data_IF_588683779921
#
_entry.id   IF_588683779921
#
_cell.length_a   1.000
_cell.length_b   1.000
_cell.length_c   1.000
_cell.angle_alpha   90.00
_cell.angle_beta   90.00
_cell.angle_gamma   90.00
#
_symmetry.space_group_name_H-M   'P 1'
#
loop_
_entity.id
_entity.type
_entity.pdbx_description
1 polymer ?
#
# COMPACT_ATOMS: atom_id res chain seq x y z
N UNK A 1 24.09 -13.38 -20.69
CA UNK A 1 22.80 -12.39 -20.24
C UNK A 1 21.55 -13.37 -19.43
N UNK A 2 21.19 -14.60 -20.12
CA UNK A 2 20.47 -15.29 -19.51
C UNK A 2 20.42 -15.40 -18.26
N UNK A 3 21.28 -16.09 -17.43
CA UNK A 3 22.20 -15.91 -15.91
C UNK A 3 22.25 -14.72 -15.03
N UNK A 4 22.52 -13.99 -15.40
CA UNK A 4 22.31 -12.55 -15.11
C UNK A 4 20.71 -12.18 -14.97
N UNK A 5 20.09 -12.70 -15.86
CA UNK A 5 18.93 -12.26 -15.98
C UNK A 5 17.73 -12.93 -14.77
N UNK A 6 18.18 -14.39 -14.38
CA UNK A 6 17.98 -15.34 -13.80
C UNK A 6 18.44 -14.72 -12.20
N UNK A 7 19.52 -14.24 -12.19
CA UNK A 7 19.72 -13.97 -10.77
C UNK A 7 19.59 -12.42 -10.32
N UNK A 8 18.94 -11.49 -11.26
CA UNK A 8 18.30 -10.40 -11.03
C UNK A 8 17.17 -10.74 -10.92
N UNK A 9 16.07 -11.28 -11.32
CA UNK A 9 14.96 -11.61 -11.06
C UNK A 9 14.84 -12.25 -9.88
N UNK A 10 15.71 -13.04 -9.09
CA UNK A 10 15.28 -13.80 -7.91
C UNK A 10 15.82 -12.92 -6.62
N UNK A 11 16.78 -12.27 -7.04
CA UNK A 11 17.86 -10.97 -6.24
C UNK A 11 16.89 -9.75 -5.86
N UNK A 12 16.25 -9.44 -7.31
CA UNK A 12 14.45 -8.49 -6.91
C UNK A 12 13.93 -8.39 -6.59
N UNK A 13 13.04 -10.21 -6.64
CA UNK A 13 12.08 -10.37 -5.96
C UNK A 13 11.67 -10.61 -4.90
N UNK A 14 13.30 -11.18 -4.55
CA UNK A 14 13.61 -11.16 -2.55
C UNK A 14 13.54 -10.17 -2.10
N UNK A 15 14.51 -9.29 -2.81
CA UNK A 15 14.43 -7.59 -1.94
C UNK A 15 13.31 -7.01 -2.06
N UNK A 16 12.59 -6.89 -2.98
CA UNK A 16 11.14 -6.08 -2.87
C UNK A 16 10.59 -7.24 -1.93
N UNK A 17 10.26 -8.33 -1.87
CA UNK A 17 9.54 -8.90 -0.97
C UNK A 17 9.69 -8.67 0.78
N UNK A 18 11.20 -8.48 1.06
CA UNK A 18 11.55 -8.39 1.95
C UNK A 18 11.30 -6.69 2.72
N UNK A 19 11.83 -5.64 1.86
CA UNK A 19 11.31 -3.77 1.76
C UNK A 19 9.93 -4.38 2.16
N UNK A 20 8.94 -4.92 1.48
CA UNK A 20 7.33 -4.78 1.31
C UNK A 20 7.22 -5.10 2.79
N UNK A 21 7.88 -6.58 3.26
CA UNK A 21 7.72 -7.05 4.56
C UNK A 21 7.96 -5.97 6.15
N UNK A 22 8.80 -5.41 5.70
CA UNK A 22 9.60 -4.58 6.80
C UNK A 22 8.84 -2.88 6.74
N UNK A 23 8.10 -2.71 5.43
CA UNK A 23 7.43 -1.32 5.74
C UNK A 23 6.26 -1.76 6.02
N UNK A 24 5.38 -2.58 5.68
CA UNK A 24 4.00 -2.94 6.11
C UNK A 24 3.87 -3.30 7.92
N UNK A 25 5.15 -4.35 8.29
CA UNK A 25 5.44 -4.65 9.40
C UNK A 25 5.55 -3.79 10.57
N UNK A 26 6.33 -2.29 9.93
CA UNK A 26 6.75 -1.43 10.80
C UNK A 26 5.30 -0.27 10.96
N UNK A 27 4.91 -0.17 9.95
CA UNK A 27 3.29 0.52 9.67
C UNK A 27 2.49 0.00 10.71
N UNK A 28 2.36 -1.52 10.63
CA UNK A 28 1.34 -2.17 11.59
C UNK A 28 1.55 -1.89 13.29
N UNK A 29 3.04 -2.57 13.40
CA UNK A 29 3.50 -1.83 14.78
C UNK A 29 3.22 -0.41 15.31
N UNK A 30 3.46 0.47 14.21
CA UNK A 30 3.13 2.00 14.67
C UNK A 30 1.68 2.15 15.10
N UNK A 31 0.71 1.78 14.07
CA UNK A 31 -0.53 1.30 14.38
C UNK A 31 -1.25 0.92 15.62
N UNK A 32 -0.77 -0.10 15.83
CA UNK A 32 -0.83 -1.02 17.25
C UNK A 32 -0.29 0.15 18.63
N UNK A 33 0.59 0.72 18.41
CA UNK A 33 1.21 1.37 19.34
C UNK A 33 0.09 2.80 19.56
N UNK A 34 -0.19 3.27 18.82
CA UNK A 34 -1.12 4.08 18.91
C UNK A 34 -2.55 3.62 19.29
N UNK A 35 -2.61 2.74 19.20
CA UNK A 35 -4.33 2.16 19.31
C UNK A 35 -4.26 1.96 21.12
N UNK A 36 -2.44 1.20 21.66
CA UNK A 36 -2.51 1.10 22.54
C UNK A 36 -2.25 1.94 23.64
N UNK A 37 -1.86 3.36 22.95
CA UNK A 37 -1.67 4.67 23.56
C UNK A 37 -3.23 4.87 23.94
N UNK A 38 -4.31 4.99 23.02
CA UNK A 38 -5.36 5.28 22.71
C UNK A 38 -6.51 4.68 23.85
N UNK A 39 -6.06 3.42 24.13
CA UNK A 39 -6.56 2.21 24.99
C UNK A 39 -5.64 2.49 26.13
N UNK A 40 -4.95 3.69 26.92
CA UNK A 40 -4.50 3.99 28.31
C UNK A 40 -4.70 5.28 28.17
N UNK A 41 -4.91 5.79 27.69
CA UNK A 41 -5.48 7.23 27.75
C UNK A 41 -7.18 7.33 28.08
N UNK A 42 -7.54 6.80 27.54
CA UNK A 42 -9.57 6.24 27.54
C UNK A 42 -9.50 5.70 29.16
N UNK A 43 -8.23 4.69 30.00
CA UNK A 43 -8.37 4.15 30.74
C UNK A 43 -7.87 5.40 31.59
N UNK A 44 -6.97 6.34 31.82
CA UNK A 44 -6.20 7.79 32.45
C UNK A 44 -6.68 8.65 32.84
N UNK A 45 -8.05 8.86 31.40
CA UNK A 45 -7.92 10.34 30.95
C UNK A 45 -9.42 10.32 30.25
N UNK A 46 -10.31 9.52 31.40
CA UNK A 46 -11.78 9.15 30.49
C UNK A 46 -12.49 10.45 30.23
N UNK A 47 -12.69 11.49 30.99
CA UNK A 47 -13.40 12.86 30.61
C UNK A 47 -12.11 14.23 29.40
N UNK A 48 -10.96 13.14 29.49
CA UNK A 48 -10.68 14.03 27.95
C UNK A 48 -10.75 13.33 26.83
N UNK A 49 -10.86 12.31 26.75
CA UNK A 49 -11.19 11.52 25.54
C UNK A 49 -12.54 11.69 25.17
N UNK A 50 -13.26 11.65 26.00
CA UNK A 50 -14.95 12.15 25.99
C UNK A 50 -15.16 13.58 25.15
N UNK A 51 -14.33 14.40 26.23
CA UNK A 51 -14.57 15.87 25.39
C UNK A 51 -13.77 16.12 24.11
N UNK A 52 -12.56 15.43 23.85
CA UNK A 52 -12.69 15.12 22.46
C UNK A 52 -13.09 14.69 21.35
N UNK A 53 -13.63 13.72 21.73
CA UNK A 53 -15.11 12.82 20.99
C UNK A 53 -16.36 13.95 20.58
N UNK A 54 -16.14 14.40 21.67
CA UNK A 54 -17.65 15.74 21.46
C UNK A 54 -17.16 16.74 20.58
N UNK A 55 -15.50 17.21 20.77
CA UNK A 55 -15.08 17.97 19.90
C UNK A 55 -14.65 18.01 18.58
N UNK A 56 -14.53 16.50 18.29
CA UNK A 56 -14.58 15.53 16.68
C UNK A 56 -16.13 16.26 16.06
N UNK A 57 -16.79 15.20 17.03
CA UNK A 57 -18.21 15.54 16.14
C UNK A 57 -18.88 17.21 16.13
N UNK A 58 -18.84 17.33 16.67
CA UNK A 58 -19.17 19.38 16.55
C UNK A 58 -17.87 19.76 15.38
N UNK A 59 -17.36 19.31 14.63
CA UNK A 59 -16.52 19.87 13.85
C UNK A 59 -16.84 18.96 12.47
N UNK A 60 -17.44 17.94 12.52
CA UNK A 60 -18.49 17.67 11.67
C UNK A 60 -19.79 18.01 11.52
N UNK A 61 -19.77 18.93 12.31
CA UNK A 61 -21.55 20.10 12.38
C UNK A 61 -22.36 19.75 13.10
N UNK A 62 -22.37 18.77 14.11
CA UNK A 62 -23.50 18.03 15.12
C UNK A 62 -23.55 19.63 16.16
N UNK A 63 -24.37 20.36 16.42
CA UNK A 63 -24.50 20.86 17.79
C UNK A 63 -24.05 20.20 19.00
N UNK A 64 -23.81 21.33 19.91
CA UNK A 64 -23.31 20.95 21.27
C UNK A 64 -23.76 20.01 22.24
N UNK A 65 -25.24 20.08 21.75
CA UNK A 65 -25.59 18.80 22.87
C UNK A 65 -26.17 17.75 22.47
N UNK A 66 -25.96 17.68 20.57
CA UNK A 66 -26.37 16.07 20.39
C UNK A 66 -25.08 15.28 20.15
N UNK A 67 -23.70 16.48 20.26
CA UNK A 67 -22.45 16.14 20.12
C UNK A 67 -21.97 15.27 21.26
N UNK A 68 -22.34 16.18 22.07
CA UNK A 68 -22.38 15.68 24.12
C UNK A 68 -23.02 14.23 24.04
N UNK A 69 -24.23 14.36 23.56
CA UNK A 69 -25.01 12.83 24.19
C UNK A 69 -24.59 11.62 23.35
N UNK A 70 -24.07 12.00 21.81
CA UNK A 70 -23.99 11.11 20.99
C UNK A 70 -22.11 10.56 21.96
N UNK A 71 -21.15 11.46 22.50
CA UNK A 71 -19.80 11.10 23.27
C UNK A 71 -20.16 10.27 24.07
N UNK A 72 -21.54 11.16 24.98
CA UNK A 72 -21.44 10.19 26.56
C UNK A 72 -21.93 8.68 26.23
N UNK A 73 -22.52 8.75 25.14
CA UNK A 73 -23.41 7.25 24.78
C UNK A 73 -22.49 6.48 24.49
N UNK A 74 -21.36 6.54 23.77
CA UNK A 74 -20.03 6.00 23.19
C UNK A 74 -19.34 5.57 23.79
N UNK A 75 -18.78 6.60 25.21
CA UNK A 75 -18.19 6.09 26.30
C UNK A 75 -18.61 5.77 27.26
N UNK A 76 -19.81 5.13 27.28
CA UNK A 76 -20.58 4.21 27.89
C UNK A 76 -20.31 2.74 27.94
N UNK A 77 -19.66 2.15 27.16
CA UNK A 77 -19.39 0.96 26.65
C UNK A 77 -17.60 1.13 26.12
N UNK A 78 -16.98 0.81 26.68
CA UNK A 78 -15.16 0.93 26.32
C UNK A 78 -14.55 0.60 25.26
N UNK A 79 -15.18 -0.90 24.60
CA UNK A 79 -14.82 -1.20 23.41
C UNK A 79 -15.24 -0.49 22.42
N UNK A 80 -16.86 -0.40 22.37
CA UNK A 80 -17.09 1.40 21.21
C UNK A 80 -16.38 2.46 21.50
N UNK A 81 -16.13 3.08 22.30
CA UNK A 81 -15.65 4.17 22.87
C UNK A 81 -14.05 3.83 22.27
N UNK A 82 -13.41 2.84 21.99
CA UNK A 82 -11.84 2.65 21.51
C UNK A 82 -11.70 2.18 20.10
N UNK A 83 -12.91 1.65 19.66
CA UNK A 83 -13.04 1.45 17.97
C UNK A 83 -13.75 2.82 17.86
N UNK A 84 -14.35 3.47 18.28
CA UNK A 84 -14.50 4.84 17.61
C UNK A 84 -13.73 6.04 17.61
N UNK A 85 -12.94 6.16 18.83
CA UNK A 85 -11.23 7.08 18.88
C UNK A 85 -10.60 6.66 17.58
N UNK A 86 -10.21 5.54 17.60
CA UNK A 86 -9.63 5.23 16.60
C UNK A 86 -9.68 5.51 15.43
N UNK A 87 -10.84 5.12 14.58
CA UNK A 87 -11.49 5.25 13.54
C UNK A 87 -11.59 6.75 13.39
N UNK A 88 -12.15 8.07 14.41
CA UNK A 88 -12.53 9.16 14.24
C UNK A 88 -11.35 9.93 14.39
N UNK A 89 -10.42 9.37 15.17
CA UNK A 89 -9.37 10.17 15.69
C UNK A 89 -7.86 10.01 15.01
N UNK A 90 -7.40 8.88 15.41
CA UNK A 90 -6.38 8.44 14.20
C UNK A 90 -6.33 8.17 13.07
N UNK A 91 -7.82 8.13 12.44
CA UNK A 91 -8.50 7.59 11.15
C UNK A 91 -7.63 6.32 10.61
N UNK A 92 -7.59 5.67 11.69
CA UNK A 92 -7.04 4.05 11.55
C UNK A 92 -8.34 3.26 11.19
N UNK A 93 -8.12 1.95 10.65
CA UNK A 93 -9.10 0.85 10.63
C UNK A 93 -8.85 0.03 11.42
N UNK A 94 -8.95 -0.82 12.73
CA UNK A 94 -8.43 -1.54 13.35
C UNK A 94 -8.30 -2.78 12.27
N UNK A 95 -9.79 -3.14 11.70
CA UNK A 95 -10.08 -4.70 11.01
C UNK A 95 -9.62 -4.61 9.57
N UNK A 96 -9.06 -3.51 9.36
CA UNK A 96 -8.24 -3.13 8.21
C UNK A 96 -6.42 -3.56 8.24
N UNK A 97 -5.69 -3.65 9.63
CA UNK A 97 -4.43 -3.76 9.76
C UNK A 97 -3.87 -4.64 8.83
N UNK A 98 -3.57 -4.57 7.13
CA UNK A 98 -2.80 -5.64 6.41
C UNK A 98 -2.11 -6.60 6.86
N UNK A 99 -2.06 -7.95 6.41
CA UNK A 99 -0.35 -8.54 7.07
C UNK A 99 0.72 -7.93 5.91
N UNK A 100 1.81 -7.87 6.47
CA UNK A 100 2.87 -7.79 5.87
C UNK A 100 3.24 -8.83 5.16
N UNK A 101 3.24 -10.09 5.48
CA UNK A 101 3.41 -11.29 4.75
C UNK A 101 2.53 -11.18 3.29
N UNK A 102 1.24 -11.09 3.42
CA UNK A 102 0.32 -10.78 2.08
C UNK A 102 1.11 -10.04 0.93
N UNK A 103 1.73 -8.77 1.87
CA UNK A 103 1.84 -7.84 0.89
C UNK A 103 3.51 -7.85 0.22
N UNK A 104 4.51 -9.08 1.03
CA UNK A 104 5.74 -9.47 0.71
C UNK A 104 5.54 -10.54 -0.32
N UNK A 105 4.42 -11.49 -0.33
CA UNK A 105 3.80 -12.54 -1.02
C UNK A 105 3.98 -11.86 -2.48
N UNK A 106 2.61 -11.21 -2.31
CA UNK A 106 2.29 -10.19 -3.53
C UNK A 106 3.43 -9.60 -4.46
N UNK A 107 4.16 -9.36 -3.54
CA UNK A 107 5.08 -8.18 -4.01
C UNK A 107 6.47 -8.87 -4.89
N UNK A 108 6.46 -10.01 -4.53
CA UNK A 108 7.59 -11.18 -4.94
C UNK A 108 6.73 -11.82 -5.94
N UNK A 109 5.52 -11.99 -5.87
CA UNK A 109 4.98 -12.74 -7.48
C UNK A 109 5.21 -12.00 -8.10
N UNK A 110 4.48 -10.46 -8.12
CA UNK A 110 4.14 -9.30 -9.20
C UNK A 110 5.68 -9.11 -9.95
N UNK A 111 7.05 -8.82 -9.09
CA UNK A 111 8.05 -8.72 -9.60
C UNK A 111 8.59 -9.96 -10.27
N UNK A 112 8.45 -11.46 -9.96
CA UNK A 112 8.43 -12.33 -10.77
C UNK A 112 8.50 -12.71 -11.65
N UNK A 113 7.01 -12.24 -12.00
CA UNK A 113 5.66 -12.54 -13.26
C UNK A 113 6.68 -11.40 -14.05
N UNK A 114 6.66 -10.26 -13.75
CA UNK A 114 7.69 -8.86 -14.46
C UNK A 114 8.62 -9.19 -14.95
N UNK A 115 9.70 -9.76 -14.06
CA UNK A 115 11.19 -9.76 -14.82
C UNK A 115 10.92 -11.29 -15.65
N UNK A 116 10.71 -12.02 -15.32
CA UNK A 116 10.20 -13.37 -16.11
C UNK A 116 9.89 -13.33 -17.53
N UNK A 117 8.66 -12.26 -17.95
CA UNK A 117 8.45 -11.61 -19.25
C UNK A 117 9.33 -10.55 -20.12
N UNK A 118 10.63 -9.89 -19.38
CA UNK A 118 11.79 -9.81 -20.04
C UNK A 118 12.88 -11.02 -20.02
N UNK A 119 12.93 -11.93 -18.88
CA UNK A 119 13.96 -12.71 -19.22
C UNK A 119 13.92 -13.78 -20.23
N UNK A 120 12.68 -14.47 -20.28
CA UNK A 120 12.23 -15.38 -21.12
C UNK A 120 12.47 -15.46 -22.89
N UNK A 121 12.57 -14.37 -23.00
CA UNK A 121 13.18 -14.07 -24.48
C UNK A 121 14.49 -14.68 -24.62
N UNK A 122 15.70 -14.34 -23.76
CA UNK A 122 17.00 -14.23 -23.58
C UNK A 122 16.82 -16.15 -23.63
N UNK A 123 15.68 -16.79 -22.75
CA UNK A 123 16.22 -18.09 -22.88
C UNK A 123 15.62 -19.09 -23.76
N UNK A 124 15.01 -18.26 -24.97
CA UNK A 124 13.86 -19.30 -26.05
C UNK A 124 15.05 -18.47 -27.21
N UNK A 125 15.74 -17.42 -27.50
CA UNK A 125 16.36 -16.42 -28.69
C UNK A 125 17.98 -16.26 -28.22
N UNK A 126 18.38 -16.08 -29.40
CA UNK A 126 20.02 -15.59 -28.95
C UNK A 126 20.44 -14.03 -29.48
N UNK A 127 21.16 -13.26 -29.69
CA UNK A 127 21.57 -11.97 -29.86
C UNK A 127 20.44 -10.92 -30.04
N UNK A 128 20.29 -10.71 -31.49
CA UNK A 128 19.44 -8.93 -31.60
C UNK A 128 17.78 -9.20 -31.29
N UNK A 129 17.73 -10.86 -31.68
CA UNK A 129 15.77 -11.13 -32.08
C UNK A 129 15.43 -11.11 -30.19
N UNK A 130 16.25 -11.71 -29.48
CA UNK A 130 16.31 -11.94 -27.69
C UNK A 130 15.81 -10.51 -27.45
N UNK A 131 17.50 -9.58 -28.16
CA UNK A 131 16.79 -8.18 -26.98
C UNK A 131 15.80 -7.27 -27.53
N UNK A 132 15.09 -7.05 -29.05
CA UNK A 132 14.36 -6.11 -29.09
C UNK A 132 12.92 -7.15 -28.47
N UNK A 133 12.75 -8.83 -28.72
CA UNK A 133 11.38 -9.13 -27.82
C UNK A 133 11.47 -9.19 -26.56
N UNK A 134 12.39 -9.17 -25.89
CA UNK A 134 12.77 -8.27 -24.37
C UNK A 134 12.09 -6.88 -24.14
N UNK A 135 12.94 -6.19 -24.88
CA UNK A 135 11.92 -4.65 -25.23
C UNK A 135 10.46 -4.71 -25.38
N UNK A 136 10.27 -5.24 -26.39
CA UNK A 136 9.01 -5.39 -26.74
C UNK A 136 7.79 -5.49 -26.08
N UNK A 137 8.12 -6.75 -25.36
CA UNK A 137 7.36 -7.13 -24.00
C UNK A 137 7.46 -6.59 -22.93
N UNK A 138 8.71 -5.74 -22.46
CA UNK A 138 8.53 -4.70 -21.19
C UNK A 138 7.53 -3.84 -21.42
N UNK A 139 7.66 -3.09 -23.06
CA UNK A 139 6.48 -1.99 -23.37
C UNK A 139 5.62 -2.65 -23.35
N UNK A 140 4.76 -3.75 -23.65
CA UNK A 140 3.66 -3.92 -23.81
C UNK A 140 2.99 -4.27 -22.26
N UNK A 141 3.95 -4.98 -21.33
CA UNK A 141 4.03 -4.87 -19.88
C UNK A 141 3.81 -3.71 -19.27
N UNK A 142 4.30 -2.81 -19.44
CA UNK A 142 4.06 -1.28 -19.04
C UNK A 142 2.65 -0.79 -19.52
N UNK A 143 2.33 -0.63 -21.07
CA UNK A 143 1.31 -0.37 -21.39
C UNK A 143 0.00 -1.30 -20.64
N UNK A 144 0.18 -2.77 -20.40
CA UNK A 144 -0.88 -2.97 -19.88
C UNK A 144 -1.82 -3.09 -18.43
N UNK A 145 -0.22 -2.71 -17.93
CA UNK A 145 -0.14 -2.42 -16.31
C UNK A 145 -0.83 -0.86 -16.20
N UNK A 146 -0.03 0.31 -16.80
CA UNK A 146 -0.50 1.35 -17.10
C UNK A 146 -2.25 1.74 -16.92
N UNK A 147 -2.70 0.73 -18.35
CA UNK A 147 -3.52 0.94 -19.06
C UNK A 147 -5.38 0.45 -17.88
N UNK A 148 -4.45 -1.04 -17.00
CA UNK A 148 -5.03 -1.29 -15.95
C UNK A 148 -5.06 -0.53 -14.95
N UNK A 149 -4.42 0.38 -14.11
CA UNK A 149 -4.26 1.04 -13.16
C UNK A 149 -4.95 2.57 -13.85
N UNK A 150 -4.75 2.74 -14.89
CA UNK A 150 -5.52 4.08 -15.42
C UNK A 150 -6.90 3.74 -15.50
N UNK A 151 -7.47 2.79 -15.67
CA UNK A 151 -9.01 2.66 -15.41
C UNK A 151 -9.54 2.27 -14.32
N UNK A 152 -9.07 2.13 -13.18
CA UNK A 152 -9.15 1.58 -12.00
C UNK A 152 -9.30 3.07 -11.28
N UNK A 153 -8.31 3.40 -11.62
CA UNK A 153 -8.22 4.94 -11.06
C UNK A 153 -8.69 6.11 -11.30
N UNK A 154 -9.43 6.24 -12.22
CA UNK A 154 -10.34 7.05 -13.21
C UNK A 154 -9.55 8.20 -14.10
N UNK A 155 -8.41 8.01 -14.04
CA UNK A 155 -7.28 8.66 -14.51
C UNK A 155 -6.82 9.32 -15.86
N UNK A 156 -7.85 8.16 -16.71
CA UNK A 156 -7.42 7.87 -17.97
C UNK A 156 -6.32 6.56 -18.40
N UNK A 157 -6.34 5.68 -19.53
CA UNK A 157 -5.85 4.83 -20.21
C UNK A 157 -4.65 5.18 -20.31
N UNK A 158 -4.69 5.56 -21.44
CA UNK A 158 -3.57 6.59 -21.89
C UNK A 158 -2.57 7.16 -21.20
N UNK A 159 -3.07 8.19 -20.28
CA UNK A 159 -1.87 8.64 -19.44
C UNK A 159 -1.47 8.28 -18.23
N UNK A 160 -2.16 6.87 -17.53
CA UNK A 160 -1.16 6.00 -16.87
C UNK A 160 -0.20 4.93 -17.86
N UNK A 161 -0.99 4.78 -19.07
CA UNK A 161 0.03 3.83 -19.95
C UNK A 161 0.92 4.96 -19.96
N UNK A 162 1.15 6.07 -20.64
CA UNK A 162 2.43 6.78 -21.29
C UNK A 162 3.36 7.41 -20.12
N UNK A 163 2.72 7.36 -19.10
CA UNK A 163 3.58 7.74 -17.52
C UNK A 163 4.27 6.52 -16.80
N UNK A 164 3.45 5.14 -17.10
CA UNK A 164 4.13 4.07 -16.72
C UNK A 164 5.36 3.92 -17.97
N UNK A 165 5.39 3.94 -18.86
CA UNK A 165 6.16 4.27 -20.06
C UNK A 165 7.48 5.20 -20.17
N UNK A 166 7.14 6.00 -19.38
CA UNK A 166 8.19 6.81 -19.20
C UNK A 166 9.14 6.80 -18.20
N UNK A 167 8.26 6.54 -17.36
CA UNK A 167 9.08 6.17 -16.03
C UNK A 167 10.00 4.95 -16.22
N UNK A 168 9.49 4.02 -17.08
CA UNK A 168 10.11 2.46 -17.01
C UNK A 168 11.62 2.60 -18.04
N UNK A 169 11.37 3.31 -19.57
CA UNK A 169 12.25 3.58 -20.12
C UNK A 169 13.37 5.06 -19.18
N UNK A 170 12.87 5.60 -18.60
CA UNK A 170 14.03 6.48 -17.85
C UNK A 170 14.75 5.83 -16.91
N UNK A 171 13.83 4.61 -16.12
CA UNK A 171 14.92 3.46 -14.96
C UNK A 171 15.62 2.73 -16.12
N UNK A 172 15.26 1.88 -17.10
CA UNK A 172 15.83 1.33 -18.29
C UNK A 172 17.41 2.61 -18.76
N UNK A 173 17.39 3.79 -19.14
CA UNK A 173 18.07 4.70 -19.68
C UNK A 173 19.39 4.54 -18.58
N UNK A 174 18.78 4.81 -17.15
CA UNK A 174 19.89 5.16 -15.79
C UNK A 174 21.03 3.83 -16.29
N UNK A 175 20.23 2.49 -16.38
CA UNK A 175 20.81 0.99 -15.66
C UNK A 175 21.87 0.87 -17.01
N UNK A 176 21.14 1.25 -17.93
CA UNK A 176 21.87 0.49 -19.33
C UNK A 176 23.67 1.45 -19.60
#
# INVERSE_FOLDING_TARGET
VLFAGLAGLLAGAFSMAAGEYVSMASQRDLFKREIDLERQELIEKPDEERLELELIYRAKGLPREQAKAIADRIMANPETALDTLVREELGLDPDELESAWKAAISSFIAFAIGASVVVIPYALFSGVTAFVLAIALALAGMIAVGGVVGSLSGRGVVFSAGRQVIWGAGAAAVTY
#
